data_IF_238693068486
#
_entry.id   IF_238693068486
#
_cell.length_a   1.000
_cell.length_b   1.000
_cell.length_c   1.000
_cell.angle_alpha   90.00
_cell.angle_beta   90.00
_cell.angle_gamma   90.00
#
_symmetry.space_group_name_H-M   'P 1'
#
loop_
_entity.id
_entity.type
_entity.pdbx_description
1 polymer ?
#
# COMPACT_ATOMS: atom_id res chain seq x y z
N UNK A 1 26.93 22.19 64.61
CA UNK A 1 27.34 21.23 63.68
C UNK A 1 25.84 20.87 62.67
N UNK A 2 25.76 21.48 61.38
CA UNK A 2 24.84 21.58 60.14
C UNK A 2 25.05 20.31 59.38
N UNK A 3 24.54 19.35 59.23
CA UNK A 3 24.68 18.14 57.97
C UNK A 3 24.06 18.43 56.91
N UNK A 4 24.59 18.87 55.88
CA UNK A 4 24.18 19.11 54.57
C UNK A 4 24.19 17.55 54.04
N UNK A 5 22.28 17.16 53.54
CA UNK A 5 22.21 16.41 52.80
C UNK A 5 22.61 16.55 51.50
N UNK A 6 22.94 16.14 50.72
CA UNK A 6 23.34 16.15 49.35
C UNK A 6 22.68 15.18 48.66
N UNK A 7 21.67 15.82 48.04
CA UNK A 7 20.91 15.13 47.07
C UNK A 7 21.98 14.53 45.75
N UNK A 8 21.90 13.58 45.51
CA UNK A 8 22.57 12.69 44.25
C UNK A 8 20.62 12.58 43.32
N UNK A 9 21.26 13.06 42.47
CA UNK A 9 20.11 13.20 41.28
C UNK A 9 20.81 12.26 40.17
N UNK A 10 20.46 11.30 40.68
CA UNK A 10 20.69 10.35 39.37
C UNK A 10 20.08 10.43 38.05
N UNK A 11 20.32 10.97 36.88
CA UNK A 11 19.93 11.67 35.88
C UNK A 11 20.01 9.94 35.04
N UNK A 12 19.14 9.19 35.07
CA UNK A 12 18.97 7.73 34.05
C UNK A 12 19.10 8.76 32.64
N UNK A 13 20.00 8.70 31.99
CA UNK A 13 19.98 8.92 30.72
C UNK A 13 19.54 7.89 29.54
N UNK A 14 17.95 7.35 29.48
CA UNK A 14 17.17 6.79 28.38
C UNK A 14 18.04 6.99 27.04
N UNK A 15 18.66 6.68 26.96
CA UNK A 15 19.50 6.92 25.75
C UNK A 15 18.26 5.83 24.91
N UNK A 16 17.06 5.65 24.55
CA UNK A 16 16.34 5.24 23.62
C UNK A 16 17.07 5.53 22.25
N UNK A 17 17.66 4.43 21.23
CA UNK A 17 17.79 4.14 20.54
C UNK A 17 16.32 4.34 19.59
N UNK A 18 15.79 5.30 19.40
CA UNK A 18 14.97 5.17 18.43
C UNK A 18 15.59 4.94 16.90
N UNK A 19 15.59 3.39 16.75
CA UNK A 19 15.68 2.47 15.36
C UNK A 19 14.52 3.78 14.35
N UNK A 20 15.16 4.04 13.98
CA UNK A 20 14.18 5.13 12.75
C UNK A 20 13.82 4.42 11.73
N UNK A 21 12.60 3.31 11.87
CA UNK A 21 12.29 3.02 11.02
C UNK A 21 11.98 4.25 10.16
N UNK A 22 12.54 3.52 9.03
CA UNK A 22 11.81 4.24 7.57
C UNK A 22 10.59 4.02 7.65
N UNK A 23 10.16 5.47 7.70
CA UNK A 23 8.40 5.46 7.88
C UNK A 23 8.30 5.03 5.76
N UNK A 24 8.00 4.14 5.79
CA UNK A 24 7.39 3.42 4.30
C UNK A 24 6.02 4.25 4.06
N UNK A 25 5.76 4.82 3.12
CA UNK A 25 4.30 5.42 2.75
C UNK A 25 3.52 3.64 2.16
N UNK A 26 2.79 4.04 2.26
CA UNK A 26 1.43 2.56 2.23
C UNK A 26 1.99 1.10 2.44
N UNK A 27 1.53 0.19 3.80
CA UNK A 27 1.77 -0.88 4.13
C UNK A 27 1.50 -1.87 2.77
N UNK A 28 0.43 -1.15 2.28
CA UNK A 28 -0.66 -2.05 1.44
C UNK A 28 -0.42 -2.31 0.31
N UNK A 29 0.64 -1.33 -0.32
CA UNK A 29 0.37 -0.86 -1.92
C UNK A 29 1.93 -0.55 -1.92
N UNK A 30 2.31 -0.79 -3.12
CA UNK A 30 3.94 -0.33 -3.52
C UNK A 30 3.63 1.19 -4.55
N UNK A 31 2.52 0.87 -5.56
CA UNK A 31 2.07 1.96 -6.37
C UNK A 31 1.04 2.08 -6.86
N UNK A 32 0.00 1.17 -7.64
CA UNK A 32 -0.86 0.36 -7.66
C UNK A 32 -1.73 -0.50 -6.97
N UNK A 33 -0.79 -1.60 -6.51
CA UNK A 33 -1.54 -2.79 -6.43
C UNK A 33 -0.36 -3.09 -4.65
N UNK A 34 -1.04 -4.20 -3.97
CA UNK A 34 -0.10 -4.49 -2.96
C UNK A 34 1.09 -5.60 -2.98
N UNK A 35 1.95 -4.90 -4.43
CA UNK A 35 2.80 -6.03 -4.68
C UNK A 35 4.00 -5.62 -3.94
N UNK A 36 3.51 -5.69 -2.48
CA UNK A 36 4.75 -5.00 -1.58
C UNK A 36 4.78 -6.24 -0.09
N UNK A 37 5.80 -6.71 0.10
CA UNK A 37 6.21 -7.45 1.58
C UNK A 37 5.58 -7.06 3.04
N UNK A 38 5.59 -5.21 3.26
CA UNK A 38 5.47 -4.36 4.10
C UNK A 38 4.44 -4.29 4.64
N UNK A 39 4.63 -4.46 6.21
CA UNK A 39 2.79 -4.67 7.11
C UNK A 39 3.33 -3.55 8.10
N UNK A 40 2.33 -2.62 8.47
CA UNK A 40 2.34 -1.38 9.31
C UNK A 40 2.97 -2.21 10.60
N UNK A 41 3.93 -1.39 11.17
CA UNK A 41 4.11 -1.91 12.39
C UNK A 41 3.30 -1.66 13.70
N UNK A 42 3.40 -2.54 15.09
CA UNK A 42 2.28 -2.06 16.18
C UNK A 42 2.08 -0.83 16.32
N UNK A 43 0.89 -0.47 16.41
CA UNK A 43 0.14 0.78 17.48
C UNK A 43 0.28 1.58 16.23
N UNK A 44 1.41 1.87 14.78
CA UNK A 44 1.40 2.56 14.19
C UNK A 44 0.28 3.07 13.11
N UNK A 45 -0.24 3.74 13.18
CA UNK A 45 -1.72 4.14 12.18
C UNK A 45 -1.28 4.62 10.85
N UNK A 46 -1.38 4.49 9.91
CA UNK A 46 -1.28 4.62 8.39
C UNK A 46 -2.65 5.89 7.81
N UNK A 47 -2.83 6.62 7.61
CA UNK A 47 -3.76 7.20 6.74
C UNK A 47 -2.91 7.59 5.43
N UNK A 48 -3.68 6.88 4.19
CA UNK A 48 -3.95 7.02 2.94
C UNK A 48 -4.88 8.25 2.06
N UNK A 49 -3.97 8.66 1.10
CA UNK A 49 -5.43 9.38 -0.03
C UNK A 49 -4.67 9.08 -1.15
N UNK A 50 -5.44 8.69 -1.89
CA UNK A 50 -5.24 8.28 -3.21
C UNK A 50 -5.67 8.74 -4.39
N UNK A 51 -5.58 9.34 -4.80
CA UNK A 51 -6.18 10.33 -5.95
C UNK A 51 -5.80 9.64 -7.69
N UNK A 52 -6.63 9.56 -8.35
CA UNK A 52 -6.06 9.10 -10.04
C UNK A 52 -6.69 9.82 -10.75
N UNK A 53 -6.23 10.98 -11.46
CA UNK A 53 -7.08 11.73 -12.77
C UNK A 53 -6.71 11.22 -14.08
N UNK A 54 -6.85 11.79 -14.92
CA UNK A 54 -7.41 11.61 -16.33
C UNK A 54 -6.57 12.87 -16.31
N UNK A 55 -5.71 12.72 -17.77
CA UNK A 55 -4.28 13.83 -17.93
C UNK A 55 -5.11 14.37 -19.00
N UNK A 56 -5.20 13.32 -19.37
CA UNK A 56 -5.43 13.62 -21.13
C UNK A 56 -6.76 12.41 -21.54
N UNK A 57 -7.97 13.46 -22.09
CA UNK A 57 -8.65 12.48 -22.57
C UNK A 57 -8.87 12.56 -23.76
N UNK A 58 -8.84 10.84 -24.26
CA UNK A 58 -8.70 10.26 -25.94
C UNK A 58 -10.70 10.43 -26.29
N UNK A 59 -11.26 10.33 -24.92
CA UNK A 59 -12.70 10.00 -25.20
C UNK A 59 -13.32 11.03 -24.29
N UNK A 60 -14.50 11.86 -24.65
CA UNK A 60 -15.28 12.94 -23.90
C UNK A 60 -15.46 12.25 -22.80
N UNK A 61 -16.06 10.74 -22.18
CA UNK A 61 -16.91 10.58 -21.23
C UNK A 61 -15.90 9.62 -20.43
N UNK A 62 -14.43 10.32 -20.30
CA UNK A 62 -13.21 9.26 -19.50
C UNK A 62 -13.52 10.11 -18.22
N UNK A 63 -13.76 9.09 -17.46
CA UNK A 63 -14.46 9.44 -15.92
C UNK A 63 -13.41 9.46 -14.98
N UNK A 64 -13.88 10.37 -13.76
CA UNK A 64 -12.49 10.49 -13.04
C UNK A 64 -12.58 8.98 -12.22
N UNK A 65 -11.54 8.99 -11.48
CA UNK A 65 -11.87 7.30 -10.87
C UNK A 65 -11.85 7.65 -9.33
N UNK A 66 -12.46 7.00 -8.59
CA UNK A 66 -12.59 6.97 -7.15
C UNK A 66 -11.17 7.75 -6.43
N UNK A 67 -11.32 8.49 -5.73
CA UNK A 67 -10.54 8.61 -4.58
C UNK A 67 -10.49 7.39 -3.52
N UNK A 68 -9.62 7.30 -3.02
CA UNK A 68 -9.11 6.03 -1.91
C UNK A 68 -9.02 6.96 -0.73
N UNK A 69 -9.56 6.63 0.31
CA UNK A 69 -9.09 7.03 1.55
C UNK A 69 -9.24 6.19 2.31
N UNK A 70 -7.65 5.34 2.80
CA UNK A 70 -7.40 4.26 3.88
C UNK A 70 -6.98 4.72 4.92
N UNK A 71 -7.44 3.76 5.74
CA UNK A 71 -6.94 3.82 7.09
C UNK A 71 -6.70 2.38 8.03
N UNK A 72 -5.30 2.79 7.82
CA UNK A 72 -4.56 1.12 8.14
C UNK A 72 -4.09 1.02 9.80
N UNK A 73 -3.99 0.09 10.44
CA UNK A 73 -2.96 -0.44 11.65
C UNK A 73 -2.51 -1.08 12.29
N UNK A 74 -1.25 -1.22 11.89
CA UNK A 74 -0.49 -2.80 13.11
C UNK A 74 -0.96 -3.06 13.90
N UNK A 75 -1.68 -4.15 14.42
CA UNK A 75 -2.41 -4.76 15.67
C UNK A 75 -1.46 -6.04 16.58
N UNK A 76 -0.21 -6.52 16.01
CA UNK A 76 0.65 -7.32 16.25
C UNK A 76 2.18 -6.67 17.28
N UNK A 77 1.97 -7.13 18.30
CA UNK A 77 3.46 -6.34 18.82
C UNK A 77 4.23 -7.25 18.78
N UNK A 78 4.41 -7.90 17.40
CA UNK A 78 6.04 -8.75 17.60
C UNK A 78 6.66 -8.19 16.41
N UNK A 79 7.81 -7.98 16.34
CA UNK A 79 8.57 -7.46 15.54
C UNK A 79 8.86 -8.81 14.23
N UNK A 80 8.94 -10.00 14.54
CA UNK A 80 9.06 -10.63 13.36
C UNK A 80 7.79 -11.25 13.06
N UNK A 81 6.38 -11.36 13.22
CA UNK A 81 5.51 -11.46 13.05
C UNK A 81 4.61 -10.38 12.96
N UNK A 82 3.86 -9.66 12.46
CA UNK A 82 3.17 -8.40 11.67
C UNK A 82 2.01 -8.75 11.22
N UNK A 83 0.51 -8.25 11.69
CA UNK A 83 -0.24 -7.88 10.94
C UNK A 83 -1.01 -6.56 10.80
N UNK A 84 -1.57 -6.08 9.71
CA UNK A 84 -2.02 -4.66 9.24
C UNK A 84 -3.56 -5.16 9.70
N UNK A 85 -4.27 -4.12 9.45
CA UNK A 85 -6.16 -4.00 9.68
C UNK A 85 -6.30 -3.00 9.01
N UNK A 86 -6.94 -2.69 8.22
CA UNK A 86 -7.53 -1.88 7.71
C UNK A 86 -8.90 -1.46 7.11
N UNK A 87 -9.43 -0.01 6.87
CA UNK A 87 -10.19 -0.19 6.11
C UNK A 87 -10.02 1.57 4.99
N UNK A 88 -10.53 0.70 3.78
CA UNK A 88 -10.78 1.71 2.55
C UNK A 88 -12.35 2.59 2.41
N UNK A 89 -12.03 3.44 2.03
CA UNK A 89 -13.60 4.36 1.76
C UNK A 89 -13.42 5.27 0.08
N UNK A 90 -13.82 4.08 -0.66
CA UNK A 90 -13.63 4.47 -2.43
C UNK A 90 -14.88 5.67 -2.74
N UNK A 91 -14.33 6.64 -2.60
CA UNK A 91 -15.57 7.54 -2.54
C UNK A 91 -14.71 9.26 -3.73
N UNK A 92 -16.17 9.07 -4.61
CA UNK A 92 -15.51 10.58 -5.44
C UNK A 92 -15.80 12.02 -4.61
N UNK A 93 -14.31 12.50 -4.63
CA UNK A 93 -14.51 13.81 -3.90
C UNK A 93 -14.84 14.98 -4.67
N UNK A 94 -14.77 14.86 -5.82
CA UNK A 94 -14.61 15.79 -6.82
C UNK A 94 -16.71 15.47 -7.56
N UNK A 95 -16.88 14.51 -7.73
CA UNK A 95 -18.47 14.16 -8.42
C UNK A 95 -19.02 12.99 -8.41
N UNK A 96 -19.92 13.92 -6.97
CA UNK A 96 -20.64 12.63 -6.29
C UNK A 96 -21.60 11.82 -7.29
N UNK A 97 -22.02 12.11 -8.52
CA UNK A 97 -22.65 11.49 -9.04
C UNK A 97 -21.95 9.88 -9.46
N UNK A 98 -20.27 9.96 -9.74
CA UNK A 98 -19.96 8.29 -9.40
C UNK A 98 -19.29 7.65 -8.20
N UNK A 99 -19.87 8.15 -7.16
CA UNK A 99 -19.46 7.86 -6.09
C UNK A 99 -20.47 6.14 -6.20
N UNK A 100 -19.50 5.31 -5.24
CA UNK A 100 -20.10 4.11 -4.63
C UNK A 100 -21.19 4.02 -4.11
N UNK A 101 -22.09 3.56 -4.28
CA UNK A 101 -23.18 3.40 -3.25
C UNK A 101 -23.00 2.59 -1.99
N UNK A 102 -21.44 1.98 -2.25
CA UNK A 102 -21.45 0.93 -1.27
C UNK A 102 -19.53 1.00 -0.81
N UNK A 103 -19.26 2.37 -0.70
CA UNK A 103 -17.48 2.75 -0.74
C UNK A 103 -16.45 2.27 0.22
N UNK A 104 -17.86 1.63 1.17
CA UNK A 104 -16.53 0.85 2.28
C UNK A 104 -16.16 -0.81 2.13
N UNK A 105 -14.75 -0.51 1.87
CA UNK A 105 -14.20 -1.84 1.97
C UNK A 105 -13.38 -2.30 3.23
N UNK A 106 -13.05 -3.61 3.47
CA UNK A 106 -12.33 -4.01 4.68
C UNK A 106 -10.41 -4.39 4.10
N UNK A 107 -9.27 -4.34 4.55
CA UNK A 107 -8.08 -5.54 4.41
C UNK A 107 -7.57 -5.52 5.46
N UNK A 108 -6.77 -6.69 4.87
CA UNK A 108 -5.78 -7.31 6.55
C UNK A 108 -4.46 -7.59 5.48
N UNK A 109 -2.99 -7.55 6.11
CA UNK A 109 -2.27 -7.93 5.65
C UNK A 109 -1.28 -8.65 7.13
N UNK A 110 -0.78 -10.11 6.00
CA UNK A 110 -0.06 -10.67 7.69
C UNK A 110 1.26 -10.84 6.83
N UNK A 111 1.98 -10.82 7.75
CA UNK A 111 3.89 -10.82 7.44
C UNK A 111 5.10 -10.97 8.13
N UNK A 112 6.11 -11.06 7.52
CA UNK A 112 7.36 -11.52 8.21
C UNK A 112 8.46 -10.74 7.52
N UNK A 113 9.32 -9.58 8.15
CA UNK A 113 9.81 -8.54 7.36
C UNK A 113 10.94 -9.51 6.76
N UNK A 114 12.08 -9.23 6.31
CA UNK A 114 13.28 -9.77 5.22
C UNK A 114 14.22 -9.94 6.28
N UNK A 115 14.64 -11.06 6.73
CA UNK A 115 15.61 -11.63 7.53
C UNK A 115 15.07 -12.26 8.61
N UNK A 116 13.75 -11.90 9.10
CA UNK A 116 12.96 -12.57 10.18
C UNK A 116 12.90 -13.99 10.70
N UNK A 117 12.91 -14.59 9.31
CA UNK A 117 12.58 -16.40 9.88
C UNK A 117 13.97 -17.09 10.08
N UNK A 118 15.41 -16.52 9.29
CA UNK A 118 16.23 -16.77 9.32
C UNK A 118 17.56 -15.79 8.80
N UNK A 119 18.69 -15.95 9.10
CA UNK A 119 19.21 -14.71 8.44
C UNK A 119 19.80 -15.38 6.96
N UNK A 120 19.32 -13.94 5.72
CA UNK A 120 19.20 -13.66 4.35
C UNK A 120 17.84 -13.97 4.15
N UNK A 121 16.35 -14.80 5.13
CA UNK A 121 15.45 -15.37 4.71
C UNK A 121 14.55 -13.86 3.49
N UNK A 122 13.79 -14.06 2.62
CA UNK A 122 12.67 -13.27 2.20
C UNK A 122 12.02 -12.62 2.98
N UNK A 123 11.77 -11.48 2.99
CA UNK A 123 10.30 -11.16 3.72
C UNK A 123 8.85 -11.82 3.02
N UNK A 124 8.02 -12.63 3.54
CA UNK A 124 6.83 -12.57 3.14
C UNK A 124 5.65 -11.63 3.54
N UNK A 125 4.63 -11.72 2.63
CA UNK A 125 3.29 -11.28 3.22
C UNK A 125 2.40 -11.93 2.23
N UNK A 126 1.19 -12.24 3.20
CA UNK A 126 -0.43 -12.51 2.65
C UNK A 126 -1.35 -12.17 3.40
N UNK A 127 -2.39 -11.68 2.77
CA UNK A 127 -3.41 -11.52 2.97
C UNK A 127 -4.67 -10.71 1.90
N UNK A 128 -5.90 -9.87 2.45
CA UNK A 128 -6.77 -9.55 1.53
C UNK A 128 -7.74 -7.99 1.62
N UNK A 129 -7.45 -7.95 0.22
CA UNK A 129 -8.25 -6.62 0.14
C UNK A 129 -9.24 -6.18 -0.62
N UNK A 130 -10.02 -5.01 -0.87
CA UNK A 130 -11.05 -5.34 -1.42
C UNK A 130 -12.69 -6.09 -0.56
N UNK A 131 -12.28 -6.43 0.37
CA UNK A 131 -12.91 -6.96 1.51
C UNK A 131 -14.64 -6.01 0.99
N UNK A 132 -15.47 -6.39 0.19
CA UNK A 132 -16.37 -5.50 0.19
C UNK A 132 -17.56 -6.03 1.06
N UNK A 133 -18.69 -4.72 1.23
CA UNK A 133 -19.89 -5.32 2.43
C UNK A 133 -21.06 -5.52 1.82
N UNK A 134 -21.04 -5.99 0.18
CA UNK A 134 -22.46 -6.09 -0.69
C UNK A 134 -22.04 -7.27 -1.47
N UNK A 135 -22.42 -8.41 -1.52
CA UNK A 135 -22.65 -9.61 -2.03
C UNK A 135 -22.71 -8.87 -4.36
N UNK A 136 -21.77 -9.61 -4.96
CA UNK A 136 -21.98 -9.37 -5.99
C UNK A 136 -21.78 -8.05 -6.67
N UNK A 137 -21.29 -7.00 -5.94
CA UNK A 137 -21.55 -6.08 -6.05
C UNK A 137 -19.88 -5.29 -5.64
N UNK A 138 -19.42 -5.27 -4.38
CA UNK A 138 -18.02 -4.82 -3.93
C UNK A 138 -16.86 -5.88 -3.58
N UNK A 139 -17.66 -7.15 -3.57
CA UNK A 139 -16.53 -8.16 -2.74
C UNK A 139 -16.21 -8.87 -3.43
N UNK A 140 -15.22 -8.03 -3.73
CA UNK A 140 -13.78 -8.66 -4.77
C UNK A 140 -12.68 -9.34 -4.21
N UNK A 141 -12.87 -9.87 -2.69
CA UNK A 141 -12.31 -10.41 -1.97
C UNK A 141 -10.86 -10.94 -2.71
N UNK A 142 -10.15 -10.02 -2.59
CA UNK A 142 -8.68 -10.29 -3.41
C UNK A 142 -7.75 -10.46 -1.97
N UNK A 143 -7.60 -12.07 -2.01
CA UNK A 143 -6.40 -12.78 -1.79
C UNK A 143 -4.93 -12.56 -2.12
N UNK A 144 -4.30 -12.05 -1.87
CA UNK A 144 -2.63 -12.02 -2.53
C UNK A 144 -1.86 -12.56 -0.96
N UNK A 145 -0.83 -13.45 -2.08
CA UNK A 145 0.84 -13.55 -1.26
C UNK A 145 1.68 -12.91 -2.07
N UNK A 146 3.04 -12.54 -1.56
CA UNK A 146 3.74 -12.09 -1.29
C UNK A 146 5.40 -12.43 -0.95
N UNK A 147 6.11 -12.61 -1.69
CA UNK A 147 7.72 -12.96 -1.20
C UNK A 147 8.41 -11.82 -2.39
N UNK A 148 9.69 -10.84 -1.20
CA UNK A 148 10.07 -9.81 -1.39
C UNK A 148 11.79 -10.18 -0.79
N UNK A 149 12.88 -9.54 -0.97
CA UNK A 149 14.29 -9.44 -1.35
C UNK A 149 14.72 -8.06 -1.51
N UNK A 150 15.98 -7.33 -0.59
CA UNK A 150 16.16 -6.35 -0.74
C UNK A 150 17.82 -6.67 -1.97
N UNK A 151 17.98 -6.27 -2.95
CA UNK A 151 19.29 -6.36 -3.82
C UNK A 151 20.20 -5.63 -3.69
N UNK A 152 21.31 -5.95 -3.28
CA UNK A 152 22.48 -4.50 -2.96
C UNK A 152 22.31 -3.95 -4.48
N UNK A 153 22.18 -2.57 -4.83
CA UNK A 153 22.28 -1.56 -5.94
C UNK A 153 21.17 -2.05 -6.39
N UNK A 154 20.35 -2.96 -6.69
CA UNK A 154 19.10 -3.03 -7.79
C UNK A 154 17.88 -2.18 -6.60
N UNK A 155 17.78 -2.37 -5.20
CA UNK A 155 16.54 -1.52 -4.60
C UNK A 155 15.43 -3.28 -4.16
N UNK A 156 14.79 -3.00 -3.62
CA UNK A 156 13.62 -4.45 -3.22
C UNK A 156 13.01 -4.97 -4.37
N UNK A 157 12.73 -6.02 -4.43
CA UNK A 157 12.02 -6.84 -5.73
C UNK A 157 11.30 -7.52 -4.64
N UNK A 158 9.89 -7.42 -5.07
CA UNK A 158 8.48 -8.05 -4.65
C UNK A 158 7.80 -8.94 -5.79
N UNK A 159 7.68 -10.34 -5.53
CA UNK A 159 6.99 -11.08 -6.52
C UNK A 159 5.94 -11.91 -5.70
N UNK A 160 4.43 -11.85 -6.17
CA UNK A 160 3.44 -13.00 -5.76
C UNK A 160 2.37 -13.07 -7.07
N UNK A 161 0.92 -13.44 -6.22
CA UNK A 161 0.28 -13.64 -6.91
C UNK A 161 -0.95 -13.38 -6.10
N UNK A 162 -2.12 -13.11 -7.04
CA UNK A 162 -3.47 -13.17 -6.23
C UNK A 162 -4.70 -13.53 -7.00
N UNK A 163 -5.75 -14.52 -6.18
CA UNK A 163 -7.32 -14.24 -6.47
C UNK A 163 -8.25 -13.55 -5.63
N UNK A 164 -9.59 -13.46 -6.59
CA UNK A 164 -10.40 -13.02 -6.17
C UNK A 164 -11.98 -13.52 -6.32
N UNK A 165 -12.69 -12.82 -6.55
CA UNK A 165 -14.05 -12.77 -6.46
C UNK A 165 -14.19 -13.24 -8.26
N UNK A 166 -14.56 -14.33 -9.26
CA UNK A 166 -14.87 -14.75 -10.12
C UNK A 166 -15.58 -13.95 -11.12
N UNK A 167 -16.68 -13.59 -10.06
CA UNK A 167 -18.28 -12.86 -10.55
C UNK A 167 -18.23 -11.67 -10.72
N UNK A 168 -17.18 -10.87 -9.83
CA UNK A 168 -16.59 -9.45 -10.40
C UNK A 168 -15.21 -9.53 -10.97
N UNK A 169 -14.32 -10.09 -10.93
CA UNK A 169 -12.78 -10.20 -11.16
C UNK A 169 -12.94 -10.34 -12.75
N UNK A 170 -13.26 -9.46 -13.72
CA UNK A 170 -13.90 -10.04 -15.24
C UNK A 170 -13.24 -9.02 -16.21
N UNK A 171 -13.21 -9.66 -17.34
CA UNK A 171 -12.99 -8.62 -18.75
C UNK A 171 -13.52 -7.77 -19.17
N UNK A 172 -13.48 -6.46 -19.75
CA UNK A 172 -14.63 -5.54 -20.36
C UNK A 172 -15.49 -6.57 -21.04
N UNK A 173 -14.77 -7.88 -21.93
CA UNK A 173 -15.81 -8.61 -22.68
C UNK A 173 -16.51 -9.53 -21.69
N UNK A 174 -16.38 -9.85 -20.35
CA UNK A 174 -17.32 -10.45 -19.72
C UNK A 174 -16.19 -12.14 -19.40
N UNK A 175 -15.10 -11.85 -19.63
CA UNK A 175 -14.10 -13.16 -19.12
C UNK A 175 -13.88 -13.04 -18.33
N UNK A 176 -13.65 -14.59 -17.02
CA UNK A 176 -13.39 -14.75 -15.92
C UNK A 176 -11.63 -14.18 -16.38
N UNK A 177 -11.01 -13.36 -15.12
CA UNK A 177 -9.72 -13.22 -14.94
C UNK A 177 -9.26 -13.29 -13.91
N UNK A 178 -9.86 -13.94 -12.58
CA UNK A 178 -9.97 -13.72 -11.32
C UNK A 178 -8.60 -13.88 -10.64
N UNK A 179 -7.19 -14.28 -11.32
CA UNK A 179 -6.30 -14.51 -11.13
C UNK A 179 -5.06 -14.05 -11.89
N UNK A 180 -3.51 -13.84 -10.96
CA UNK A 180 -3.11 -12.83 -11.71
C UNK A 180 -2.04 -13.04 -10.79
N UNK A 181 -0.57 -12.78 -11.72
CA UNK A 181 0.94 -12.96 -10.61
C UNK A 181 0.82 -11.06 -10.76
N UNK A 182 1.44 -10.65 -9.09
CA UNK A 182 2.08 -9.53 -8.91
C UNK A 182 3.20 -9.13 -9.23
N UNK A 183 4.03 -8.29 -9.56
CA UNK A 183 5.29 -7.81 -9.29
C UNK A 183 5.28 -6.15 -8.55
N UNK A 184 6.36 -6.58 -7.82
CA UNK A 184 6.73 -4.48 -7.70
C UNK A 184 8.19 -4.79 -7.26
N UNK A 185 8.79 -3.66 -7.26
CA UNK A 185 9.91 -2.72 -7.17
C UNK A 185 10.26 -1.37 -6.90
N UNK A 186 11.16 -1.64 -6.09
CA UNK A 186 11.40 0.00 -5.62
C UNK A 186 12.81 0.40 -4.51
N UNK A 187 13.20 1.41 -4.67
CA UNK A 187 14.60 1.87 -4.74
C UNK A 187 15.12 3.13 -3.94
N UNK A 188 15.46 3.31 -3.06
CA UNK A 188 16.03 5.00 -2.47
C UNK A 188 17.09 5.47 -3.26
N UNK A 189 16.33 6.86 -4.24
CA UNK A 189 17.30 7.43 -4.16
C UNK A 189 17.99 8.35 -3.78
N UNK A 190 17.85 8.87 -2.84
CA UNK A 190 18.20 9.69 -1.98
C UNK A 190 17.54 8.84 -0.38
N UNK A 191 18.56 8.56 0.10
CA UNK A 191 17.72 7.61 1.67
C UNK A 191 16.55 8.91 2.23
N UNK A 192 15.85 8.62 2.89
CA UNK A 192 14.82 9.05 4.16
C UNK A 192 14.26 9.77 2.92
N UNK A 193 14.53 10.56 1.73
CA UNK A 193 14.05 11.91 1.11
C UNK A 193 13.47 11.15 -0.01
N UNK A 194 13.81 10.59 -0.90
CA UNK A 194 13.31 9.95 -2.27
C UNK A 194 13.35 8.71 -2.53
N UNK A 195 12.64 8.19 -3.44
CA UNK A 195 12.19 6.66 -3.28
C UNK A 195 11.59 6.57 -5.07
N UNK A 196 12.23 5.69 -6.03
CA UNK A 196 11.59 5.04 -6.96
C UNK A 196 10.33 3.94 -6.76
N UNK A 197 9.23 3.76 -7.25
CA UNK A 197 8.68 2.43 -7.07
C UNK A 197 7.88 2.52 -8.33
N UNK A 198 7.79 0.97 -8.66
CA UNK A 198 7.29 0.77 -9.79
C UNK A 198 5.94 -0.82 -9.43
N UNK A 199 5.04 -0.93 -9.56
CA UNK A 199 4.64 -2.42 -9.52
C UNK A 199 3.81 -3.01 -11.04
N UNK A 200 3.41 -3.99 -11.17
CA UNK A 200 2.27 -4.45 -11.83
C UNK A 200 1.62 -5.18 -11.48
N UNK A 201 0.53 -5.42 -11.68
CA UNK A 201 -0.70 -6.77 -11.89
C UNK A 201 -0.92 -7.07 -13.55
N UNK A 202 -0.84 -8.61 -13.26
CA UNK A 202 -1.28 -9.10 -14.43
C UNK A 202 -3.03 -8.88 -14.58
N UNK A 203 -3.24 -9.59 -15.60
CA UNK A 203 -4.97 -10.04 -15.58
C UNK A 203 -5.63 -8.84 -16.76
N UNK A 204 -6.89 -9.08 -17.00
CA UNK A 204 -7.46 -8.38 -17.68
C UNK A 204 -8.99 -7.98 -16.99
N UNK A 205 -8.76 -7.22 -15.76
CA UNK A 205 -9.67 -7.22 -14.62
C UNK A 205 -9.47 -5.86 -14.09
N UNK A 206 -10.17 -5.16 -13.19
CA UNK A 206 -9.93 -4.15 -12.28
C UNK A 206 -8.68 -3.93 -11.44
N UNK A 207 -7.77 -5.35 -11.16
CA UNK A 207 -6.78 -5.09 -10.40
C UNK A 207 -5.91 -5.15 -11.60
N UNK A 208 -5.80 -5.13 -12.90
CA UNK A 208 -4.57 -5.49 -13.70
C UNK A 208 -4.33 -4.51 -14.53
N UNK A 209 -2.98 -3.69 -13.99
CA UNK A 209 -2.56 -2.61 -14.27
C UNK A 209 -0.79 -2.70 -13.28
N UNK A 210 -0.52 -1.65 -14.12
CA UNK A 210 0.76 -0.83 -12.97
C UNK A 210 1.06 0.72 -13.65
N UNK A 211 2.13 0.56 -13.23
CA UNK A 211 3.01 2.15 -13.18
C UNK A 211 4.18 2.24 -12.45
N UNK A 212 4.98 3.50 -12.42
CA UNK A 212 5.98 3.99 -11.86
C UNK A 212 5.87 5.38 -11.24
N UNK A 213 6.55 5.49 -10.02
CA UNK A 213 6.69 6.82 -9.69
C UNK A 213 7.46 7.08 -8.78
N UNK A 214 7.20 8.59 -8.06
CA UNK A 214 8.51 9.14 -7.20
C UNK A 214 7.63 9.40 -6.00
N UNK A 215 8.20 8.83 -4.91
CA UNK A 215 7.49 8.77 -3.67
C UNK A 215 8.59 10.21 -2.90
N UNK A 216 7.74 11.15 -2.58
CA UNK A 216 8.99 12.50 -1.55
C UNK A 216 8.55 11.98 -0.24
N UNK A 217 9.34 11.72 0.07
CA UNK A 217 9.44 11.74 2.10
C UNK A 217 9.59 13.36 2.37
N UNK A 218 8.43 14.11 2.66
CA UNK A 218 9.03 15.53 2.90
C UNK A 218 8.87 15.68 4.41
N UNK A 219 8.27 14.77 5.52
CA UNK A 219 8.19 14.23 6.84
C UNK A 219 9.15 13.44 6.79
N UNK A 220 9.30 12.90 8.43
CA UNK A 220 9.95 11.80 9.09
C UNK A 220 8.44 10.76 8.74
N UNK A 221 7.54 11.18 9.21
CA UNK A 221 6.39 10.59 8.91
C UNK A 221 5.23 10.59 7.78
N UNK A 222 5.31 11.69 7.12
CA UNK A 222 4.62 11.88 5.69
C UNK A 222 5.86 11.43 4.39
N UNK A 223 5.06 11.00 3.23
CA UNK A 223 5.35 11.50 1.76
C UNK A 223 4.16 11.54 0.73
N UNK A 224 4.66 11.73 -0.01
CA UNK A 224 3.62 11.81 -1.54
C UNK A 224 4.40 11.26 -2.56
N UNK A 225 3.32 10.16 -3.16
CA UNK A 225 3.85 9.30 -3.95
C UNK A 225 2.93 10.20 -5.44
N UNK A 226 3.54 9.98 -6.56
CA UNK A 226 3.09 10.87 -8.03
C UNK A 226 3.46 9.74 -9.02
N UNK A 227 2.82 9.74 -10.51
CA UNK A 227 3.68 8.91 -11.56
C UNK A 227 2.05 8.85 -12.33
N UNK A 228 2.17 7.83 -13.47
CA UNK A 228 1.21 7.62 -14.07
C UNK A 228 1.18 6.11 -13.95
N UNK A 229 -0.31 5.66 -13.89
CA UNK A 229 -0.79 4.83 -13.46
C UNK A 229 -1.32 3.92 -15.35
N UNK A 230 -1.08 2.73 -15.72
CA UNK A 230 -1.35 1.77 -17.03
C UNK A 230 -2.43 1.06 -16.53
N UNK A 231 -3.51 0.88 -17.61
CA UNK A 231 -4.18 -0.87 -16.98
C UNK A 231 -4.36 -1.31 -18.07
N UNK A 232 -4.83 -2.62 -18.00
CA UNK A 232 -4.10 -3.80 -18.65
C UNK A 232 -5.69 -3.94 -19.77
N UNK A 233 -6.55 -3.44 -19.63
CA UNK A 233 -8.22 -3.64 -19.60
C UNK A 233 -8.62 -1.83 -19.42
N UNK A 234 -8.84 -1.10 -20.78
CA UNK A 234 -8.94 0.20 -20.82
C UNK A 234 -10.90 0.09 -20.58
N UNK A 235 -11.20 -0.90 -20.90
CA UNK A 235 -12.81 -0.96 -20.42
C UNK A 235 -13.26 -1.40 -19.54
N UNK A 236 -12.33 -1.35 -18.44
CA UNK A 236 -12.45 -1.53 -16.71
C UNK A 236 -12.25 -0.30 -16.48
N UNK A 237 -10.95 -0.23 -16.40
CA UNK A 237 -10.09 1.15 -15.68
C UNK A 237 -10.33 2.21 -16.57
N UNK A 238 -11.10 2.30 -17.70
CA UNK A 238 -11.01 3.12 -18.60
C UNK A 238 -8.96 3.81 -19.08
N UNK A 239 -9.03 4.80 -19.59
CA UNK A 239 -7.81 5.26 -19.87
C UNK A 239 -6.59 5.10 -18.30
N UNK A 240 -5.24 5.74 -19.35
CA UNK A 240 -4.52 5.61 -18.09
C UNK A 240 -4.24 6.81 -17.14
N UNK A 241 -4.25 6.84 -15.98
CA UNK A 241 -4.40 7.86 -14.69
C UNK A 241 -2.89 8.78 -14.56
N UNK A 242 -2.77 9.80 -14.19
CA UNK A 242 -1.84 10.09 -12.80
C UNK A 242 -2.66 9.85 -12.11
N UNK A 243 -1.71 9.61 -11.19
CA UNK A 243 -2.23 9.16 -9.22
C UNK A 243 -1.15 10.23 -9.00
N UNK A 244 -1.51 10.81 -7.33
CA UNK A 244 -1.16 11.58 -6.31
C UNK A 244 -1.59 11.14 -5.17
N UNK A 245 -0.68 9.98 -4.34
CA UNK A 245 -0.85 9.94 -2.95
C UNK A 245 0.21 10.54 -1.73
N UNK A 246 -1.33 10.89 -0.90
CA UNK A 246 -0.50 11.27 -0.02
C UNK A 246 -0.44 10.30 0.90
N UNK A 247 0.40 10.23 2.25
CA UNK A 247 1.01 9.07 2.98
C UNK A 247 0.89 9.35 4.39
N UNK A 248 0.18 9.55 5.48
CA UNK A 248 0.71 10.02 6.62
C UNK A 248 1.10 8.88 7.89
N UNK A 249 1.67 8.49 8.47
CA UNK A 249 1.97 7.72 9.47
C UNK A 249 1.58 8.37 11.44
N UNK A 250 1.17 8.03 12.08
CA UNK A 250 1.03 8.21 13.60
C UNK A 250 0.81 7.45 14.48
#
# INVERSE_FOLDING_TARGET
MKKRLTRVISTVLFTGMLGVTSAYATPSTTYWTTAVIDVQPYGVWHLGIDNYFTVLKDTPDAGAFPTDLGLTVGVLPYEKIQLEVGVDLLETLIDSSTGEDNPLFLNFKFGTPEGSLFPGSPGIAAGMWNIGTKSDVTNYNIFHAMAGKSIPQIGRIHIGAYSGNKDLLKSSTGKEEATGFMIGWDRWLVKDKFMIAADYASGDNAVGGGGAGLYWFFAPNASMLMGPVFFNDDGINGEWKWTTQLDVNF
#
